data_IF_363352111485
#
_entry.id   IF_363352111485
#
_cell.length_a   1.000
_cell.length_b   1.000
_cell.length_c   1.000
_cell.angle_alpha   90.00
_cell.angle_beta   90.00
_cell.angle_gamma   90.00
#
_symmetry.space_group_name_H-M   'P 1'
#
loop_
_entity.id
_entity.type
_entity.pdbx_description
1 polymer ?
#
# COMPACT_ATOMS: atom_id res chain seq x y z
N UNK A 1 -27.22 -28.62 10.00
CA UNK A 1 -25.81 -29.16 10.65
C UNK A 1 -24.47 -29.01 10.46
N UNK A 2 -23.97 -28.22 11.50
CA UNK A 2 -22.63 -27.98 11.78
C UNK A 2 -21.98 -28.91 12.07
N UNK A 3 -20.76 -29.94 10.75
CA UNK A 3 -20.07 -30.75 11.03
C UNK A 3 -18.67 -30.53 12.13
N UNK A 4 -18.67 -30.76 12.91
CA UNK A 4 -17.92 -30.51 14.26
C UNK A 4 -15.96 -31.14 13.59
N UNK A 5 -15.39 -30.16 13.64
CA UNK A 5 -13.95 -30.50 13.03
C UNK A 5 -13.50 -31.52 13.76
N UNK A 6 -12.60 -32.58 12.70
CA UNK A 6 -12.23 -33.53 13.34
C UNK A 6 -11.01 -33.82 14.12
N UNK A 7 -11.32 -33.91 15.42
CA UNK A 7 -10.29 -34.35 16.35
C UNK A 7 -8.87 -34.63 15.81
N UNK A 8 -8.66 -35.20 14.74
CA UNK A 8 -7.06 -35.70 14.51
C UNK A 8 -6.56 -34.56 13.98
N UNK A 9 -6.90 -32.43 13.48
CA UNK A 9 -6.10 -31.49 13.63
C UNK A 9 -5.28 -31.65 14.72
N UNK A 10 -5.73 -31.63 16.22
CA UNK A 10 -5.30 -31.39 16.98
C UNK A 10 -3.83 -31.96 17.50
N UNK A 11 -4.08 -33.15 17.11
CA UNK A 11 -2.93 -34.33 17.84
C UNK A 11 -1.57 -33.92 16.71
N UNK A 12 -1.40 -33.43 15.58
CA UNK A 12 -0.28 -32.83 14.79
C UNK A 12 0.37 -31.84 15.20
N UNK A 13 -0.37 -30.60 15.51
CA UNK A 13 0.13 -29.45 16.13
C UNK A 13 0.94 -29.29 16.79
N UNK A 14 1.04 -30.66 17.84
CA UNK A 14 1.65 -30.57 18.97
C UNK A 14 3.30 -31.02 18.54
N UNK A 15 3.46 -31.34 17.83
CA UNK A 15 4.67 -32.01 17.09
C UNK A 15 5.70 -31.22 15.66
N UNK A 16 4.79 -30.22 15.75
CA UNK A 16 5.51 -28.96 14.41
C UNK A 16 6.59 -28.31 15.12
N UNK A 17 7.28 -28.11 14.81
CA UNK A 17 8.31 -26.71 14.07
C UNK A 17 7.47 -25.30 14.59
N UNK A 18 8.05 -25.04 15.87
CA UNK A 18 7.70 -23.62 15.91
C UNK A 18 8.07 -22.32 15.40
N UNK A 19 7.91 -21.42 14.98
CA UNK A 19 7.96 -19.82 14.80
C UNK A 19 7.71 -18.70 16.10
N UNK A 20 8.15 -17.67 16.62
CA UNK A 20 8.13 -17.22 17.12
C UNK A 20 7.80 -15.82 16.53
N UNK A 21 6.51 -15.47 16.17
CA UNK A 21 5.76 -14.59 15.73
C UNK A 21 6.02 -13.05 17.04
N UNK A 22 6.37 -12.19 17.10
CA UNK A 22 6.39 -11.17 17.93
C UNK A 22 5.59 -9.88 17.02
N UNK A 23 4.85 -9.35 17.66
CA UNK A 23 3.54 -8.59 16.99
C UNK A 23 3.44 -6.96 18.44
N UNK A 24 3.31 -6.10 17.54
CA UNK A 24 2.93 -4.65 18.02
C UNK A 24 1.85 -5.11 18.73
N UNK A 25 1.76 -4.37 20.20
CA UNK A 25 0.62 -4.36 20.65
C UNK A 25 0.37 -2.96 21.33
N UNK A 26 -0.67 -2.40 21.01
CA UNK A 26 -1.17 -0.99 21.28
C UNK A 26 -2.49 -0.58 21.94
N UNK A 27 -3.03 -0.23 22.86
CA UNK A 27 -4.32 -0.06 23.10
C UNK A 27 -4.00 1.64 23.93
N UNK A 28 -4.66 2.26 23.04
CA UNK A 28 -4.42 3.90 23.57
C UNK A 28 -5.13 4.38 24.60
N UNK A 29 -6.22 3.34 24.93
CA UNK A 29 -6.60 3.51 26.76
C UNK A 29 -5.84 2.73 27.57
N UNK A 30 -5.27 2.31 27.53
CA UNK A 30 -4.25 1.44 28.24
C UNK A 30 -2.80 2.28 28.30
N UNK A 31 -2.42 1.89 27.17
CA UNK A 31 -0.69 1.83 26.99
C UNK A 31 -0.37 3.00 26.59
N UNK A 32 0.70 3.55 27.43
CA UNK A 32 1.49 4.86 27.11
C UNK A 32 2.32 4.74 25.89
N UNK A 33 3.28 3.47 25.46
CA UNK A 33 3.72 3.52 24.31
C UNK A 33 3.54 2.10 23.72
N UNK A 34 3.51 1.45 22.06
CA UNK A 34 3.58 0.25 21.43
C UNK A 34 4.43 -0.43 22.09
N UNK A 35 4.47 -1.84 22.74
CA UNK A 35 5.20 -3.14 23.05
C UNK A 35 5.14 -3.99 21.81
N UNK A 36 6.55 -4.90 21.71
CA UNK A 36 6.32 -6.04 21.43
C UNK A 36 6.02 -7.01 22.22
N UNK A 37 5.10 -8.13 21.61
CA UNK A 37 4.86 -9.40 22.54
C UNK A 37 4.91 -10.18 21.41
N UNK A 38 5.72 -11.52 22.05
CA UNK A 38 6.28 -12.69 21.31
C UNK A 38 4.84 -13.99 21.43
N UNK A 39 4.39 -14.28 20.48
CA UNK A 39 3.79 -15.42 20.40
C UNK A 39 4.30 -16.81 19.71
N UNK A 40 4.38 -17.93 20.20
CA UNK A 40 5.09 -19.18 19.59
C UNK A 40 3.69 -19.89 19.26
N UNK A 41 4.14 -19.86 17.49
CA UNK A 41 3.19 -20.33 16.68
C UNK A 41 3.41 -21.38 15.82
N UNK A 42 2.69 -22.49 15.35
CA UNK A 42 3.08 -23.45 14.51
C UNK A 42 3.72 -22.99 13.31
N UNK A 43 4.64 -23.50 12.96
CA UNK A 43 5.53 -23.34 12.02
C UNK A 43 4.85 -24.26 10.26
N UNK A 44 4.53 -23.47 9.67
CA UNK A 44 3.98 -24.83 8.39
C UNK A 44 4.80 -23.88 6.78
N UNK A 45 5.22 -24.36 6.14
CA UNK A 45 6.20 -23.84 5.04
C UNK A 45 4.88 -23.19 3.73
N UNK A 46 3.82 -23.47 4.25
CA UNK A 46 2.81 -22.92 3.01
C UNK A 46 2.05 -21.36 3.40
N UNK A 47 2.47 -21.26 5.34
CA UNK A 47 1.71 -20.08 5.70
C UNK A 47 2.73 -18.68 5.57
N UNK A 48 1.60 -17.90 5.75
CA UNK A 48 1.92 -16.69 5.93
C UNK A 48 1.48 -15.91 6.91
N UNK A 49 2.23 -14.74 7.06
CA UNK A 49 1.89 -13.75 8.15
C UNK A 49 0.85 -13.47 8.59
N UNK A 50 -0.43 -13.22 8.04
CA UNK A 50 -1.61 -13.30 8.41
C UNK A 50 -2.27 -14.35 8.95
N UNK A 51 -1.77 -15.89 8.04
CA UNK A 51 -2.12 -17.17 8.78
C UNK A 51 -1.36 -16.99 10.28
N UNK A 52 -0.69 -17.19 10.31
CA UNK A 52 -0.12 -16.49 11.58
C UNK A 52 -0.32 -16.28 12.80
N UNK A 53 -1.02 -14.57 12.63
CA UNK A 53 -1.74 -13.91 12.98
C UNK A 53 -3.57 -13.64 13.08
N UNK A 54 -4.07 -14.95 12.58
CA UNK A 54 -5.01 -15.32 12.10
C UNK A 54 -5.40 -16.60 13.26
N UNK A 55 -3.95 -17.69 13.46
CA UNK A 55 -4.25 -18.34 14.38
C UNK A 55 -3.45 -17.83 15.32
N UNK A 56 -2.99 -17.00 16.15
CA UNK A 56 -2.85 -15.95 17.33
C UNK A 56 -4.21 -15.75 17.92
N UNK A 57 -5.02 -14.74 16.86
CA UNK A 57 -6.29 -14.55 17.14
C UNK A 57 -6.98 -15.49 17.48
N UNK A 58 -7.13 -16.52 16.95
CA UNK A 58 -8.03 -17.74 17.06
C UNK A 58 -7.73 -18.64 18.38
N UNK A 59 -6.77 -19.05 19.11
CA UNK A 59 -6.05 -19.82 19.45
C UNK A 59 -5.29 -19.03 21.32
N UNK A 60 -4.71 -17.97 20.55
CA UNK A 60 -3.73 -17.37 21.92
C UNK A 60 -4.46 -16.30 22.66
N UNK A 61 -4.68 -15.45 21.19
CA UNK A 61 -4.77 -13.74 21.94
C UNK A 61 -6.09 -12.99 21.01
N UNK A 62 -7.21 -13.45 21.53
CA UNK A 62 -8.19 -12.88 20.84
C UNK A 62 -8.62 -10.98 20.65
N UNK A 63 -8.01 -10.73 20.91
CA UNK A 63 -7.81 -9.12 21.51
C UNK A 63 -6.68 -8.31 20.36
N UNK A 64 -5.79 -9.34 19.73
CA UNK A 64 -5.05 -8.46 18.50
C UNK A 64 -6.13 -8.04 17.52
N UNK A 65 -5.44 -6.81 16.90
CA UNK A 65 -6.09 -6.10 16.21
C UNK A 65 -5.19 -5.94 14.83
N UNK A 66 -5.55 -6.45 13.63
CA UNK A 66 -5.33 -6.18 12.08
C UNK A 66 -6.37 -6.13 11.12
N UNK A 67 -5.64 -6.20 10.05
CA UNK A 67 -6.97 -5.54 9.24
C UNK A 67 -6.65 -6.67 8.10
N UNK A 68 -7.47 -7.27 7.34
CA UNK A 68 -7.11 -8.12 6.41
C UNK A 68 -8.91 -8.37 5.52
N UNK A 69 -8.26 -9.31 4.45
CA UNK A 69 -9.90 -9.38 3.52
C UNK A 69 -9.72 -10.32 2.75
N UNK A 70 -9.11 -10.22 1.28
CA UNK A 70 -8.84 -10.99 0.30
C UNK A 70 -7.90 -12.46 0.54
N UNK A 71 -6.67 -12.28 1.15
CA UNK A 71 -6.11 -13.22 1.38
C UNK A 71 -4.98 -13.48 -0.21
N UNK A 72 -4.90 -13.05 -1.14
CA UNK A 72 -4.59 -13.10 -2.07
C UNK A 72 -3.75 -12.02 -3.08
N UNK A 73 -3.41 -11.00 -2.29
CA UNK A 73 -2.47 -9.86 -2.89
C UNK A 73 -3.31 -8.89 -3.56
N UNK A 74 -4.77 -8.78 -3.05
CA UNK A 74 -5.55 -7.73 -4.16
C UNK A 74 -5.93 -6.95 -3.63
N UNK A 75 -6.71 -6.88 -2.50
CA UNK A 75 -7.31 -5.33 -2.05
C UNK A 75 -6.25 -4.60 -0.62
N UNK A 76 -4.72 -5.07 -0.50
CA UNK A 76 -4.27 -3.46 -0.21
C UNK A 76 -4.42 -3.80 1.39
N UNK A 77 -5.40 -4.31 2.15
CA UNK A 77 -6.00 -4.41 3.49
C UNK A 77 -4.94 -4.54 4.69
N UNK A 78 -4.05 -5.53 4.40
CA UNK A 78 -3.07 -6.40 4.84
C UNK A 78 -1.63 -6.11 4.93
N UNK A 79 -1.87 -4.56 4.78
CA UNK A 79 -0.24 -4.10 4.83
C UNK A 79 0.44 -4.02 5.89
N UNK A 80 1.58 -4.26 6.28
CA UNK A 80 2.13 -4.27 7.87
C UNK A 80 3.85 -3.68 7.60
N UNK A 81 4.16 -3.32 8.70
CA UNK A 81 5.97 -3.69 8.74
C UNK A 81 5.98 -5.35 9.29
N UNK A 82 6.75 -6.18 8.06
CA UNK A 82 7.37 -7.60 8.32
C UNK A 82 9.05 -7.42 8.73
N UNK A 83 9.38 -7.70 9.62
CA UNK A 83 11.12 -7.35 10.23
C UNK A 83 11.43 -6.07 9.34
N UNK A 84 10.63 -4.83 9.80
CA UNK A 84 11.26 -3.62 9.09
C UNK A 84 10.94 -3.41 7.52
N UNK A 85 10.53 -4.29 6.87
CA UNK A 85 9.94 -4.29 5.44
C UNK A 85 8.45 -4.03 5.39
N UNK A 86 8.01 -2.80 4.62
CA UNK A 86 6.22 -2.90 4.37
C UNK A 86 5.97 -4.17 3.57
N UNK A 87 5.08 -4.84 3.90
CA UNK A 87 4.77 -6.02 3.10
C UNK A 87 2.99 -5.96 2.92
N UNK A 88 2.80 -6.77 2.18
CA UNK A 88 1.26 -7.34 2.76
C UNK A 88 1.32 -8.61 3.42
N UNK A 89 0.66 -8.87 4.38
CA UNK A 89 0.65 -9.98 5.41
C UNK A 89 0.03 -11.19 5.01
N UNK A 90 -0.80 -11.30 3.78
CA UNK A 90 -1.36 -12.47 2.86
C UNK A 90 -0.30 -12.48 1.78
N UNK A 91 0.91 -12.10 1.51
CA UNK A 91 1.87 -12.48 0.83
C UNK A 91 3.54 -13.00 1.58
N UNK A 92 3.51 -12.24 2.79
CA UNK A 92 4.77 -12.99 3.21
C UNK A 92 5.01 -14.06 4.11
N UNK A 93 5.54 -15.28 3.02
CA UNK A 93 5.87 -16.59 4.08
C UNK A 93 6.77 -16.57 4.79
N UNK A 94 6.18 -16.96 5.82
CA UNK A 94 6.81 -17.73 7.44
C UNK A 94 8.22 -18.19 7.04
N UNK A 95 8.32 -18.96 6.02
CA UNK A 95 9.60 -19.40 5.33
C UNK A 95 10.90 -18.92 5.02
N UNK A 96 10.43 -17.56 4.66
CA UNK A 96 11.53 -16.15 3.58
C UNK A 96 12.28 -15.81 5.30
N UNK A 97 11.61 -16.35 6.72
CA UNK A 97 12.41 -14.97 7.96
C UNK A 97 12.78 -16.47 8.87
N UNK A 98 12.84 -17.37 8.64
CA UNK A 98 13.84 -18.65 8.83
C UNK A 98 15.21 -18.17 9.37
N UNK A 99 15.78 -18.70 10.52
CA UNK A 99 15.48 -18.98 11.61
C UNK A 99 15.09 -17.84 12.10
N UNK A 100 14.57 -16.91 12.52
CA UNK A 100 14.80 -15.91 13.53
C UNK A 100 13.43 -15.45 13.47
N UNK A 101 13.12 -14.62 14.71
CA UNK A 101 11.56 -13.59 14.47
C UNK A 101 10.70 -13.35 13.79
N UNK A 102 9.70 -13.65 13.66
CA UNK A 102 9.00 -12.62 12.69
C UNK A 102 8.73 -11.35 13.42
N UNK A 103 9.15 -10.38 13.40
CA UNK A 103 8.85 -9.52 13.97
C UNK A 103 7.48 -8.00 13.28
N UNK A 104 6.09 -8.15 13.67
CA UNK A 104 5.22 -7.46 12.91
C UNK A 104 5.05 -6.38 13.21
N UNK A 105 4.65 -5.34 13.12
CA UNK A 105 3.99 -4.09 13.16
C UNK A 105 3.61 -2.57 12.42
N UNK A 106 2.78 -2.16 12.69
CA UNK A 106 1.65 -1.62 12.05
C UNK A 106 2.64 -0.86 10.66
N UNK A 107 2.01 -0.21 9.90
CA UNK A 107 2.90 0.49 8.76
C UNK A 107 3.55 1.76 9.53
N UNK A 108 4.87 2.13 9.38
CA UNK A 108 4.87 3.45 9.19
C UNK A 108 4.23 4.67 8.44
N UNK A 109 4.79 5.78 9.36
CA UNK A 109 4.24 6.81 8.71
C UNK A 109 2.62 7.29 8.97
N UNK A 110 1.56 6.45 9.39
CA UNK A 110 0.21 6.44 10.16
C UNK A 110 0.25 6.72 11.69
N UNK A 111 -0.24 6.89 11.98
CA UNK A 111 -1.29 6.96 13.35
C UNK A 111 -1.72 5.84 13.90
N UNK A 112 -1.57 5.25 14.85
CA UNK A 112 -1.76 4.14 15.89
C UNK A 112 -2.57 3.71 16.14
N UNK A 113 -4.28 3.49 15.24
CA UNK A 113 -5.07 3.04 16.03
C UNK A 113 -5.41 2.24 17.55
N UNK A 114 -4.77 1.25 16.84
CA UNK A 114 -4.45 -0.29 18.06
C UNK A 114 -3.60 -1.11 17.29
N UNK A 115 -2.92 -1.75 18.01
CA UNK A 115 -2.07 -3.11 17.48
C UNK A 115 -1.71 -3.00 15.94
N UNK A 116 -1.69 -3.19 14.95
CA UNK A 116 -1.16 -2.91 13.69
C UNK A 116 -2.37 -2.74 12.74
N UNK A 117 -3.16 -1.90 13.11
CA UNK A 117 -4.34 -0.47 12.76
C UNK A 117 -3.91 0.69 12.99
N UNK A 118 -3.50 1.19 11.56
CA UNK A 118 -3.46 2.29 11.19
C UNK A 118 -4.69 3.58 10.94
N UNK A 119 -4.41 4.76 10.98
CA UNK A 119 -5.16 5.84 11.15
C UNK A 119 -4.62 5.89 9.33
N UNK A 120 -5.82 6.31 8.29
CA UNK A 120 -5.52 6.09 7.14
C UNK A 120 -6.28 7.61 6.63
N UNK A 121 -6.52 8.03 7.46
CA UNK A 121 -7.66 9.36 6.48
C UNK A 121 -7.13 10.65 6.02
N UNK A 122 -5.76 10.87 6.31
CA UNK A 122 -4.28 11.36 5.48
C UNK A 122 -4.36 11.09 4.34
N UNK A 123 -3.85 9.85 4.15
CA UNK A 123 -3.87 9.33 2.71
C UNK A 123 -4.95 9.57 2.00
N UNK A 124 -6.17 9.02 2.78
CA UNK A 124 -7.53 9.21 1.33
C UNK A 124 -7.44 10.86 1.19
N UNK A 125 -7.23 11.60 1.81
CA UNK A 125 -7.65 13.16 1.56
C UNK A 125 -6.23 13.52 0.63
N UNK A 126 -5.30 12.97 1.12
CA UNK A 126 -4.10 13.72 -0.14
C UNK A 126 -4.38 12.34 -1.55
N UNK A 127 -5.25 11.65 -1.35
CA UNK A 127 -5.47 10.49 -2.87
C UNK A 127 -6.97 11.54 -3.74
N UNK A 128 -7.63 12.14 -2.55
CA UNK A 128 -9.07 12.98 -3.23
C UNK A 128 -8.48 13.78 -3.81
N UNK A 129 -7.33 14.82 -3.52
CA UNK A 129 -6.30 16.04 -3.76
C UNK A 129 -6.17 15.72 -5.07
N UNK A 130 -5.57 14.95 -5.40
CA UNK A 130 -5.21 14.70 -6.73
C UNK A 130 -5.93 13.97 -7.95
N UNK A 131 -7.23 13.85 -7.63
CA UNK A 131 -8.73 13.64 -8.34
C UNK A 131 -8.26 12.41 -9.46
N UNK A 132 -7.96 11.31 -8.85
CA UNK A 132 -7.51 9.83 -9.18
C UNK A 132 -8.96 9.38 -10.03
N UNK A 133 -9.93 9.85 -11.02
CA UNK A 133 -10.90 9.33 -11.68
C UNK A 133 -10.94 10.43 -13.24
N UNK A 134 -11.33 9.82 -14.05
CA UNK A 134 -11.71 10.75 -15.18
C UNK A 134 -12.40 11.42 -15.33
N UNK A 135 -11.69 13.05 -15.74
CA UNK A 135 -12.71 14.19 -16.21
C UNK A 135 -12.58 14.36 -17.38
N UNK A 136 -14.04 14.90 -17.62
CA UNK A 136 -14.63 15.02 -19.09
C UNK A 136 -15.41 15.83 -19.35
N UNK A 137 -15.98 16.68 -20.02
CA UNK A 137 -17.24 16.81 -20.57
C UNK A 137 -18.12 15.54 -21.41
N UNK A 138 -18.68 14.84 -20.71
CA UNK A 138 -19.63 14.21 -21.77
C UNK A 138 -20.80 14.62 -22.09
N UNK A 139 -21.18 15.98 -22.49
CA UNK A 139 -21.61 16.09 -23.18
C UNK A 139 -20.95 16.36 -24.88
N UNK A 140 -19.47 16.76 -24.80
CA UNK A 140 -18.59 16.25 -26.18
C UNK A 140 -18.30 15.17 -26.52
N UNK A 141 -19.11 13.95 -25.80
CA UNK A 141 -18.58 12.70 -26.20
C UNK A 141 -19.53 11.98 -27.08
N UNK A 142 -19.26 11.71 -28.35
CA UNK A 142 -20.16 10.86 -29.31
C UNK A 142 -21.26 9.89 -28.01
N UNK A 143 -22.28 9.55 -28.38
CA UNK A 143 -22.75 7.90 -28.50
C UNK A 143 -21.82 7.25 -28.53
N UNK A 144 -21.31 6.26 -27.28
CA UNK A 144 -20.48 4.77 -27.64
C UNK A 144 -19.72 4.21 -27.03
N UNK A 145 -18.78 3.49 -27.66
CA UNK A 145 -17.52 3.51 -26.76
C UNK A 145 -16.35 3.98 -26.95
N UNK A 146 -15.82 4.24 -25.96
CA UNK A 146 -14.56 5.24 -25.82
C UNK A 146 -13.53 4.32 -26.23
N UNK A 147 -13.19 3.80 -27.25
CA UNK A 147 -12.00 3.38 -27.90
C UNK A 147 -10.75 4.07 -27.55
N UNK A 148 -9.37 3.20 -26.78
CA UNK A 148 -8.33 2.54 -26.35
C UNK A 148 -7.70 2.09 -27.73
N UNK A 149 -6.33 2.41 -27.92
CA UNK A 149 -5.22 1.82 -29.28
C UNK A 149 -4.50 1.48 -27.82
N UNK A 150 -4.00 -0.37 -27.72
CA UNK A 150 -3.25 -0.72 -27.05
C UNK A 150 -1.88 -0.04 -26.39
N UNK A 151 -1.26 0.55 -27.92
CA UNK A 151 -0.23 2.25 -27.05
C UNK A 151 -0.65 2.93 -25.99
N UNK A 152 -1.98 3.49 -26.00
CA UNK A 152 -2.46 4.58 -25.31
C UNK A 152 -2.60 3.86 -24.38
N UNK A 153 -3.41 2.14 -23.95
CA UNK A 153 -3.43 1.59 -22.76
C UNK A 153 -2.00 1.22 -22.21
N UNK A 154 -0.63 1.08 -23.00
CA UNK A 154 0.55 0.96 -22.40
C UNK A 154 1.11 1.98 -21.67
N UNK A 155 0.77 3.27 -21.79
CA UNK A 155 1.26 4.18 -21.25
C UNK A 155 1.22 4.84 -20.13
N UNK A 156 -0.02 4.09 -19.40
CA UNK A 156 -0.51 4.20 -17.77
C UNK A 156 -0.99 2.87 -17.23
N UNK A 157 -0.81 1.53 -17.85
CA UNK A 157 -1.17 -0.17 -17.63
C UNK A 157 -0.24 0.23 -16.65
N UNK A 158 0.98 0.49 -16.21
CA UNK A 158 1.66 0.30 -14.92
C UNK A 158 0.80 0.66 -13.72
N UNK A 159 0.74 2.08 -13.76
CA UNK A 159 0.06 3.36 -12.82
C UNK A 159 -1.27 2.20 -12.61
N UNK A 160 -1.84 1.95 -13.19
CA UNK A 160 -3.65 1.03 -13.29
C UNK A 160 -3.51 0.07 -12.21
N UNK A 161 -2.34 -0.44 -12.36
CA UNK A 161 -2.35 -1.83 -11.65
C UNK A 161 -1.52 -1.47 -9.55
N UNK A 162 -1.87 -0.30 -9.07
CA UNK A 162 -2.21 0.58 -7.89
C UNK A 162 -3.57 -0.26 -7.20
N UNK A 163 -3.41 -0.76 -6.07
CA UNK A 163 -4.26 -1.15 -4.86
C UNK A 163 -4.54 -0.40 -3.87
N UNK A 164 -4.02 0.75 -3.79
CA UNK A 164 -3.75 1.41 -2.78
C UNK A 164 -3.79 0.83 -1.25
N UNK A 165 -2.80 0.26 -1.90
CA UNK A 165 -2.14 -1.03 0.10
C UNK A 165 -1.23 0.03 1.01
N UNK A 166 -0.88 1.75 0.43
CA UNK A 166 -0.01 2.58 1.24
C UNK A 166 1.46 1.71 1.58
N UNK A 167 1.82 0.80 0.97
CA UNK A 167 3.30 0.11 1.32
C UNK A 167 4.45 1.68 1.13
N UNK A 168 3.89 1.90 0.09
CA UNK A 168 4.91 3.07 -0.25
C UNK A 168 5.16 3.96 0.27
N UNK A 169 3.70 4.65 0.80
CA UNK A 169 3.97 5.79 2.06
C UNK A 169 4.91 5.19 3.30
N UNK A 170 4.71 3.90 3.45
CA UNK A 170 5.25 3.41 4.66
C UNK A 170 6.31 3.14 4.75
N UNK A 171 7.21 2.86 3.04
CA UNK A 171 8.59 2.98 2.99
C UNK A 171 8.47 4.67 2.62
N UNK A 172 8.23 5.15 2.75
CA UNK A 172 8.81 6.27 2.11
C UNK A 172 9.53 7.49 3.20
N UNK A 173 10.70 8.22 2.97
CA UNK A 173 11.49 8.46 3.87
C UNK A 173 11.36 10.11 4.37
N UNK A 174 10.69 10.45 3.27
CA UNK A 174 10.25 12.21 3.01
C UNK A 174 8.88 11.88 3.82
N UNK A 175 7.48 11.12 3.93
CA UNK A 175 6.75 11.48 4.36
C UNK A 175 6.54 11.83 5.92
N UNK A 176 7.31 11.33 6.56
CA UNK A 176 7.63 11.46 8.22
C UNK A 176 8.38 13.03 8.18
N UNK A 177 9.00 13.54 7.27
CA UNK A 177 9.81 15.01 7.30
C UNK A 177 9.13 15.84 7.31
N UNK A 178 8.00 15.98 5.77
CA UNK A 178 7.18 16.38 5.26
C UNK A 178 5.72 15.77 5.04
N UNK A 179 5.46 16.14 6.44
CA UNK A 179 3.49 15.78 6.78
C UNK A 179 2.90 15.78 5.26
N UNK A 180 2.83 17.19 5.01
CA UNK A 180 1.98 17.60 3.86
C UNK A 180 2.40 17.13 1.89
N UNK A 181 3.41 16.55 1.99
CA UNK A 181 3.80 15.62 1.02
C UNK A 181 2.38 15.00 0.24
N UNK A 182 2.09 15.24 -0.58
CA UNK A 182 1.15 14.09 -1.02
C UNK A 182 1.30 12.76 -1.29
N UNK A 183 2.45 12.54 -1.94
CA UNK A 183 3.11 11.21 -1.45
C UNK A 183 2.82 10.45 -2.75
N UNK A 184 3.62 9.01 -2.63
CA UNK A 184 3.98 8.20 -3.91
C UNK A 184 2.58 7.55 -4.62
N UNK A 185 2.06 7.53 -3.86
CA UNK A 185 0.67 6.87 -4.67
C UNK A 185 0.07 7.81 -5.58
N UNK A 186 -0.65 8.78 -4.57
CA UNK A 186 -1.35 9.59 -5.01
C UNK A 186 -0.77 9.95 -6.20
N UNK A 187 0.33 10.36 -6.74
CA UNK A 187 1.49 11.31 -7.45
C UNK A 187 1.20 9.89 -8.49
N UNK A 188 1.80 8.78 -8.25
CA UNK A 188 1.66 7.73 -9.52
C UNK A 188 0.04 7.52 -10.05
N UNK A 189 -1.28 7.72 -9.12
CA UNK A 189 -2.52 7.20 -9.62
C UNK A 189 -2.63 9.51 -10.54
N UNK A 190 -2.60 10.07 -9.62
CA UNK A 190 -2.96 10.96 -10.88
C UNK A 190 -1.85 10.91 -11.96
N UNK A 191 -0.40 10.62 -12.34
CA UNK A 191 -0.05 10.55 -13.14
C UNK A 191 -0.79 9.15 -13.94
N UNK A 192 -1.55 8.16 -13.53
CA UNK A 192 -2.26 7.09 -14.25
C UNK A 192 -3.90 8.23 -14.80
N UNK A 193 -3.95 8.99 -14.80
CA UNK A 193 -5.55 9.01 -15.33
C UNK A 193 -4.66 10.69 -16.17
N UNK A 194 -3.61 11.29 -15.98
CA UNK A 194 -2.94 12.33 -16.82
C UNK A 194 -2.48 11.55 -18.11
N UNK A 195 -2.29 10.18 -17.97
CA UNK A 195 -2.19 9.59 -19.40
C UNK A 195 -3.12 8.67 -19.95
N UNK A 196 -3.96 8.68 -19.45
CA UNK A 196 -5.17 8.19 -20.16
C UNK A 196 -5.94 9.68 -20.87
N UNK A 197 -5.81 8.41 -22.23
CA UNK A 197 -6.22 9.67 -23.49
C UNK A 197 -7.27 9.62 -23.71
N UNK A 198 -8.48 9.46 -22.67
CA UNK A 198 -9.53 9.82 -22.70
C UNK A 198 -10.26 11.15 -21.20
N UNK A 199 -9.32 11.14 -20.75
CA UNK A 199 -9.34 12.29 -19.51
C UNK A 199 -8.36 13.63 -20.17
N UNK A 200 -9.67 14.69 -19.51
CA UNK A 200 -9.14 16.00 -19.88
C UNK A 200 -8.38 16.98 -18.49
N UNK A 201 -8.18 16.47 -17.36
CA UNK A 201 -7.53 17.29 -16.80
C UNK A 201 -5.92 17.04 -16.29
N UNK A 202 -5.53 16.69 -17.75
CA UNK A 202 -4.22 16.54 -17.44
C UNK A 202 -3.45 17.76 -16.87
N UNK A 203 -3.50 19.12 -17.73
CA UNK A 203 -3.09 20.20 -17.52
C UNK A 203 -3.02 20.72 -15.99
N UNK A 204 -4.71 20.47 -15.58
CA UNK A 204 -4.85 21.15 -14.25
C UNK A 204 -3.97 19.80 -12.90
N UNK A 205 -4.04 18.55 -13.01
CA UNK A 205 -3.51 18.21 -12.21
C UNK A 205 -2.09 18.29 -12.44
N UNK A 206 -1.37 18.82 -13.83
CA UNK A 206 0.17 18.85 -13.70
C UNK A 206 -0.19 19.81 -12.77
N UNK A 207 -0.13 21.23 -12.71
CA UNK A 207 -0.44 22.82 -12.49
C UNK A 207 -0.34 22.17 -10.76
N UNK A 208 -1.82 21.44 -10.28
CA UNK A 208 -1.79 20.42 -8.75
C UNK A 208 -0.56 20.13 -8.31
N UNK A 209 0.39 18.87 -8.99
CA UNK A 209 1.17 18.63 -8.70
C UNK A 209 2.50 19.28 -8.48
N UNK A 210 2.59 20.57 -9.35
CA UNK A 210 3.74 21.41 -9.40
C UNK A 210 4.05 22.33 -7.97
N UNK A 211 2.66 22.42 -7.53
CA UNK A 211 2.47 23.37 -6.46
C UNK A 211 3.73 22.49 -5.53
N UNK A 212 3.16 23.60 -4.01
CA UNK A 212 4.00 22.82 -3.20
C UNK A 212 3.13 21.35 -2.15
N UNK A 213 3.92 20.81 -1.78
CA UNK A 213 4.13 19.87 -1.45
C UNK A 213 3.63 18.50 -1.74
N UNK A 214 4.10 18.29 -3.22
CA UNK A 214 4.13 17.72 -4.20
C UNK A 214 5.18 16.87 -5.12
N UNK A 215 5.51 17.04 -6.20
CA UNK A 215 6.61 16.38 -7.01
C UNK A 215 8.10 17.08 -6.39
N UNK A 216 7.92 17.69 -6.12
CA UNK A 216 9.33 18.74 -5.80
C UNK A 216 10.06 17.97 -5.07
N UNK A 217 9.21 17.71 -3.25
CA UNK A 217 9.45 17.24 -2.26
C UNK A 217 10.06 15.89 -2.25
N UNK A 218 9.80 15.58 -3.32
CA UNK A 218 10.67 13.81 -3.88
C UNK A 218 12.07 13.88 -3.50
N UNK A 219 12.35 13.18 -2.72
CA UNK A 219 14.08 13.00 -3.06
C UNK A 219 14.77 12.10 -3.84
N UNK A 220 13.92 11.42 -4.31
CA UNK A 220 14.13 9.94 -5.59
C UNK A 220 15.20 8.70 -4.86
N UNK A 221 14.49 8.53 -3.64
CA UNK A 221 14.63 7.12 -3.18
C UNK A 221 14.68 5.89 -3.63
N UNK A 222 14.01 6.16 -4.13
CA UNK A 222 13.25 5.23 -4.91
C UNK A 222 12.25 3.35 -4.43
N UNK A 223 12.66 4.02 -2.79
CA UNK A 223 11.99 2.93 -1.67
C UNK A 223 10.45 2.59 -2.25
N UNK A 224 9.80 3.32 -2.58
CA UNK A 224 8.62 3.05 -2.63
C UNK A 224 8.00 2.02 -3.91
N UNK A 225 9.15 2.59 -5.01
CA UNK A 225 8.87 1.31 -6.19
C UNK A 225 8.97 -0.07 -5.70
N UNK A 226 10.53 0.16 -4.91
CA UNK A 226 10.83 -1.27 -4.25
C UNK A 226 9.91 -2.24 -3.56
N UNK A 227 9.14 -1.67 -2.57
CA UNK A 227 8.17 -2.29 -1.90
C UNK A 227 6.66 -2.76 -2.46
N UNK A 228 6.60 -2.24 -3.71
CA UNK A 228 5.48 -2.24 -4.61
C UNK A 228 4.97 -3.49 -4.84
N UNK A 229 4.15 -3.87 -4.11
CA UNK A 229 3.30 -5.73 -4.15
C UNK A 229 2.92 -5.85 -5.82
N UNK A 230 2.62 -4.84 -6.55
CA UNK A 230 2.17 -5.20 -7.87
C UNK A 230 2.83 -4.35 -8.86
N UNK A 231 4.26 -4.47 -8.96
CA UNK A 231 5.22 -3.61 -9.71
C UNK A 231 4.74 -1.90 -10.27
N UNK A 232 4.49 -1.52 -9.40
CA UNK A 232 3.64 -0.20 -10.00
C UNK A 232 4.84 0.61 -9.84
N UNK A 233 5.86 1.76 -10.15
CA UNK A 233 6.80 2.12 -10.05
C UNK A 233 6.43 4.02 -9.76
N UNK A 234 6.37 4.44 -8.33
CA UNK A 234 5.97 5.52 -8.53
C UNK A 234 6.49 6.78 -8.04
N UNK A 235 8.02 6.33 -8.17
CA UNK A 235 9.50 7.33 -8.08
C UNK A 235 9.52 7.64 -9.93
N UNK A 236 9.08 6.08 -10.78
CA UNK A 236 9.41 6.67 -12.42
C UNK A 236 7.89 7.81 -12.68
N UNK A 237 7.03 7.81 -12.12
CA UNK A 237 5.82 8.66 -12.20
C UNK A 237 6.25 10.14 -11.45
N UNK A 238 6.52 10.56 -10.20
CA UNK A 238 7.38 11.48 -9.85
C UNK A 238 8.03 12.20 -10.46
N UNK A 239 9.08 11.34 -11.52
CA UNK A 239 10.11 11.43 -12.58
C UNK A 239 9.40 12.36 -13.76
N UNK A 240 8.91 11.31 -14.14
CA UNK A 240 8.03 11.54 -15.12
C UNK A 240 7.43 12.72 -15.07
N UNK A 241 6.61 13.28 -13.85
CA UNK A 241 6.02 14.60 -14.18
C UNK A 241 6.88 16.19 -13.58
N UNK A 242 7.79 15.50 -13.09
CA UNK A 242 8.98 16.47 -13.26
C UNK A 242 9.65 17.41 -14.53
N UNK A 243 9.65 15.98 -15.23
CA UNK A 243 10.41 16.23 -16.54
C UNK A 243 9.48 16.81 -17.63
N UNK A 244 8.41 16.69 -17.51
CA UNK A 244 7.11 17.06 -18.15
C UNK A 244 6.84 18.65 -17.94
N UNK A 245 7.23 18.76 -16.29
CA UNK A 245 6.58 19.72 -15.80
C UNK A 245 7.71 21.17 -16.26
N UNK A 246 8.95 20.60 -16.16
CA UNK A 246 10.41 21.38 -16.28
C UNK A 246 10.38 21.42 -17.84
N UNK A 247 10.24 20.75 -19.21
CA UNK A 247 9.49 20.91 -20.64
C UNK A 247 8.86 21.97 -20.19
N UNK A 248 7.81 21.80 -19.87
CA UNK A 248 6.44 22.95 -20.10
C UNK A 248 7.13 24.11 -19.78
N UNK A 249 8.37 24.91 -18.95
CA UNK A 249 8.73 25.70 -18.40
C UNK A 249 9.54 26.18 -19.44
N UNK A 250 10.16 25.55 -20.19
CA UNK A 250 11.15 25.91 -20.62
C UNK A 250 11.05 26.30 -22.52
N UNK A 251 9.37 25.29 -22.62
CA UNK A 251 9.12 25.54 -23.71
C UNK A 251 7.36 25.57 -23.71
N UNK A 252 7.33 27.44 -23.52
CA UNK A 252 5.68 27.93 -23.47
C UNK A 252 4.91 28.00 -24.42
N UNK A 253 6.05 27.81 -25.50
CA UNK A 253 4.99 27.47 -26.78
C UNK A 253 4.31 25.83 -27.74
N UNK A 254 4.59 25.38 -27.05
CA UNK A 254 4.00 24.40 -27.07
C UNK A 254 2.92 23.49 -27.08
N UNK A 255 1.96 24.31 -27.29
CA UNK A 255 0.19 24.28 -26.84
C UNK A 255 0.35 22.83 -27.85
N UNK A 256 -0.25 21.59 -27.24
CA UNK A 256 -0.99 20.30 -27.91
C UNK A 256 -2.44 20.30 -26.91
#
# INVERSE_FOLDING_TARGET
MYERASPYIYEDVLMAETITLSVTRFDPGRDSRPRLQGYEVPYRDDWVVLDALNWVKSHMDGSVNYRWSCRMGICGSCGMNVNGQPKLGCSAFLRDYLPGPVVVEPMANFPIVRDLVVDISSFLDKLRWVKPWIIRDETAVGPGEHRQTPAQIDLYRQFSMCINCMLCYSACPVVPIEPEFVGPAAIALARRYQLDSRDRAGQERLRTLTGSDAIWDCSFVGECSAVCPKGVDPAKAIQQTKFESTLGMLMPWGGR
#
